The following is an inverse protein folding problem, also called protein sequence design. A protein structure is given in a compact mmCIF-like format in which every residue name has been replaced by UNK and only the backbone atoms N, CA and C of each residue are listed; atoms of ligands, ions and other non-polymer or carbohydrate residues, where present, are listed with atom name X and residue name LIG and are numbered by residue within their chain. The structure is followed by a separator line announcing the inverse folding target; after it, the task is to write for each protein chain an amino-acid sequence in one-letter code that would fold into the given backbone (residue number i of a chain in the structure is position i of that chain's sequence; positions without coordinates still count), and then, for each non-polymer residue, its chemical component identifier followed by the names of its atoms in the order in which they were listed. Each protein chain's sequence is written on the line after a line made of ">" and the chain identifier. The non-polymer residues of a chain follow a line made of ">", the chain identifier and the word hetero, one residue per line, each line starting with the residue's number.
data_IF_140026489093
#
_entry.id   IF_140026489093
#
_cell.length_a   1.000
_cell.length_b   1.000
_cell.length_c   1.000
_cell.angle_alpha   90.00
_cell.angle_beta   90.00
_cell.angle_gamma   90.00
#
_symmetry.space_group_name_H-M   'P 1'
#
loop_
_entity.id
_entity.type
_entity.pdbx_description
1 polymer ?
#
# COMPACT_ATOMS: atom_id res chain seq x y z
N UNK A 1 6.63 18.25 16.97
CA UNK A 1 7.69 17.84 17.16
C UNK A 1 8.27 16.51 15.99
N UNK A 2 9.28 16.03 15.80
CA UNK A 2 9.55 15.47 14.74
C UNK A 2 9.33 13.86 15.38
N UNK A 3 9.06 13.63 16.47
CA UNK A 3 8.90 11.98 17.02
C UNK A 3 7.67 11.95 16.38
N UNK A 4 6.66 13.07 16.74
CA UNK A 4 5.05 13.03 16.34
C UNK A 4 5.02 12.80 14.93
N UNK A 5 5.93 13.35 14.11
CA UNK A 5 5.91 12.97 12.76
C UNK A 5 6.06 11.51 12.22
N UNK A 6 7.10 11.02 13.22
CA UNK A 6 7.54 9.32 12.75
C UNK A 6 6.23 8.37 13.25
N UNK A 7 5.58 8.95 14.32
CA UNK A 7 4.34 8.23 14.26
C UNK A 7 3.12 8.30 13.31
N UNK A 8 3.16 9.58 12.85
CA UNK A 8 2.30 9.64 11.59
C UNK A 8 2.54 9.01 10.16
N UNK A 9 3.84 9.08 10.08
CA UNK A 9 4.34 8.07 9.19
C UNK A 9 4.09 6.58 9.46
N UNK A 10 4.16 6.15 10.18
CA UNK A 10 4.02 4.90 10.70
C UNK A 10 2.51 4.44 10.73
N UNK A 11 1.34 5.53 11.16
CA UNK A 11 0.43 5.40 10.83
C UNK A 11 -0.16 5.67 9.36
N UNK A 12 0.57 6.55 8.66
CA UNK A 12 -0.02 5.87 7.10
C UNK A 12 0.23 4.70 7.00
N UNK A 13 1.80 4.27 6.88
CA UNK A 13 1.83 3.26 6.44
C UNK A 13 0.77 2.02 6.86
N UNK A 14 0.74 1.74 8.49
CA UNK A 14 -0.63 1.11 8.52
C UNK A 14 -1.58 0.90 8.57
N UNK A 15 -2.14 1.93 7.68
CA UNK A 15 -3.24 2.23 7.30
C UNK A 15 -3.19 1.67 5.66
N UNK A 16 -2.33 1.59 5.26
CA UNK A 16 -1.89 1.15 3.47
C UNK A 16 -1.52 0.03 4.13
N UNK A 17 -1.35 -0.94 5.04
CA UNK A 17 -0.82 -2.22 5.10
C UNK A 17 -2.07 -2.84 5.30
N UNK A 18 -3.02 -2.21 5.90
CA UNK A 18 -4.49 -2.85 6.19
C UNK A 18 -5.44 -2.92 5.27
N UNK A 19 -5.03 -1.66 4.48
CA UNK A 19 -5.82 -1.66 2.81
C UNK A 19 -5.51 -3.11 1.62
N UNK A 20 -4.23 -3.31 2.04
CA UNK A 20 -3.57 -4.52 1.08
C UNK A 20 -3.62 -5.60 1.81
N UNK A 21 -4.25 -5.52 3.04
CA UNK A 21 -4.19 -7.32 3.98
C UNK A 21 -2.62 -7.49 4.19
N UNK A 22 -1.67 -6.68 4.33
CA UNK A 22 -0.63 -7.20 4.80
C UNK A 22 -0.11 -7.31 6.01
N UNK A 23 0.38 -8.70 6.51
CA UNK A 23 1.07 -8.35 7.63
C UNK A 23 2.31 -8.13 7.96
N UNK A 24 2.63 -7.01 8.96
CA UNK A 24 4.24 -6.71 9.21
C UNK A 24 4.38 -6.50 10.41
N UNK A 25 5.96 -6.06 10.75
CA UNK A 25 6.33 -6.08 11.95
C UNK A 25 7.23 -4.76 11.37
N UNK A 26 7.38 -3.89 12.45
CA UNK A 26 7.75 -2.27 12.63
C UNK A 26 9.33 -2.76 13.43
N UNK A 27 10.74 -2.81 13.00
CA UNK A 27 11.92 -3.12 13.88
C UNK A 27 12.71 -1.76 13.82
N UNK A 28 12.82 -1.34 14.94
CA UNK A 28 14.12 -0.02 14.85
C UNK A 28 15.53 -1.40 13.99
N UNK A 29 16.07 -0.48 13.20
CA UNK A 29 17.08 -0.80 12.77
C UNK A 29 18.23 -0.71 13.40
N UNK A 30 19.34 -2.08 13.39
CA UNK A 30 20.52 -1.42 14.24
C UNK A 30 21.40 -0.28 13.63
N UNK A 31 22.35 0.62 14.14
CA UNK A 31 23.03 1.47 13.93
C UNK A 31 23.62 1.60 12.83
N UNK A 32 24.06 0.49 12.08
CA UNK A 32 24.78 0.30 11.33
C UNK A 32 24.01 0.11 9.74
N UNK A 33 22.70 -0.13 10.20
CA UNK A 33 21.54 -0.65 8.52
C UNK A 33 20.64 0.31 8.68
N UNK A 34 20.72 1.70 9.56
CA UNK A 34 20.11 2.93 9.64
C UNK A 34 20.31 3.50 7.97
N UNK A 35 19.71 4.10 7.08
CA UNK A 35 19.48 4.78 6.55
C UNK A 35 21.19 5.89 6.62
N UNK A 36 21.75 5.92 5.95
CA UNK A 36 22.70 6.81 5.54
C UNK A 36 22.36 8.53 6.28
N UNK A 37 22.98 8.92 7.46
CA UNK A 37 22.59 9.96 8.06
C UNK A 37 21.43 9.98 8.70
N UNK A 38 20.50 8.91 9.10
CA UNK A 38 19.39 9.05 9.85
C UNK A 38 20.10 8.81 11.51
N UNK A 39 19.38 9.54 12.53
CA UNK A 39 19.34 9.35 13.63
C UNK A 39 18.60 7.95 13.61
N UNK A 40 18.04 7.65 13.52
CA UNK A 40 17.48 5.76 13.54
C UNK A 40 16.67 6.04 12.42
N UNK A 41 16.35 4.47 12.28
CA UNK A 41 15.40 4.00 11.20
C UNK A 41 14.44 2.91 11.61
N UNK A 42 13.21 3.10 11.39
CA UNK A 42 12.54 1.99 11.22
C UNK A 42 12.36 1.04 9.92
N UNK A 43 12.67 -0.07 9.90
CA UNK A 43 12.31 -0.76 9.07
C UNK A 43 10.57 -1.89 8.88
N UNK A 44 9.61 -2.01 8.51
CA UNK A 44 8.74 -2.52 8.00
C UNK A 44 8.75 -3.86 7.34
N UNK A 45 8.58 -4.55 7.84
CA UNK A 45 9.01 -6.19 7.24
C UNK A 45 8.11 -7.10 7.27
N UNK A 46 7.51 -7.58 6.18
CA UNK A 46 6.62 -8.49 6.46
C UNK A 46 7.20 -10.03 6.20
N UNK A 47 7.06 -11.13 7.11
CA UNK A 47 7.19 -12.50 7.23
C UNK A 47 6.63 -12.96 5.30
N UNK A 48 7.57 -13.60 4.84
CA UNK A 48 7.62 -14.73 3.72
C UNK A 48 7.49 -16.06 3.89
N UNK A 49 7.24 -16.79 2.80
CA UNK A 49 7.59 -18.28 3.27
C UNK A 49 9.00 -18.68 2.93
N UNK A 50 9.68 -19.65 3.59
CA UNK A 50 10.79 -20.24 3.64
C UNK A 50 11.30 -19.50 4.60
N UNK A 51 11.20 -19.13 5.66
CA UNK A 51 11.91 -18.30 6.61
C UNK A 51 12.91 -17.24 6.13
N UNK A 52 12.09 -16.39 5.14
CA UNK A 52 12.50 -15.12 4.54
C UNK A 52 11.83 -13.83 5.08
N UNK A 53 12.15 -12.90 4.85
CA UNK A 53 11.49 -11.52 4.86
C UNK A 53 11.88 -10.51 4.00
N UNK A 54 10.65 -9.49 3.94
CA UNK A 54 10.97 -8.44 2.72
C UNK A 54 10.16 -7.19 3.37
N UNK A 55 11.54 -6.26 2.82
CA UNK A 55 10.94 -5.17 3.97
C UNK A 55 10.60 -3.89 2.46
N UNK A 56 9.27 -3.59 3.00
CA UNK A 56 8.26 -3.31 1.81
C UNK A 56 8.11 -1.81 2.68
N UNK A 57 8.35 -1.59 3.49
CA UNK A 57 8.72 0.47 4.05
C UNK A 57 9.95 0.57 5.13
N UNK A 58 10.22 2.15 4.71
CA UNK A 58 11.05 2.40 6.49
C UNK A 58 10.66 3.90 6.38
N UNK A 59 11.02 4.21 7.98
CA UNK A 59 10.81 5.52 8.56
C UNK A 59 12.24 6.08 8.62
N UNK A 60 12.53 7.39 9.01
CA UNK A 60 13.60 7.56 9.15
C UNK A 60 13.56 8.94 10.13
N UNK A 61 14.27 9.32 11.13
CA UNK A 61 14.46 10.51 11.92
C UNK A 61 16.04 10.94 11.59
N UNK A 62 15.76 12.09 11.07
CA UNK A 62 17.22 12.57 10.79
C UNK A 62 17.53 13.42 12.06
N UNK A 63 16.97 14.29 13.14
CA UNK A 63 17.20 15.47 14.13
C UNK A 63 17.49 16.40 12.97
N UNK A 64 18.86 16.95 13.15
CA UNK A 64 18.88 18.21 12.30
C UNK A 64 20.32 17.27 11.42
N UNK A 65 20.80 16.57 11.35
CA UNK A 65 21.65 15.74 11.01
C UNK A 65 21.42 16.09 8.90
N UNK A 66 20.31 16.84 8.30
CA UNK A 66 20.25 17.22 7.09
C UNK A 66 19.96 18.37 7.14
N UNK A 67 19.64 19.01 7.94
CA UNK A 67 19.41 20.48 7.97
C UNK A 67 20.53 21.50 8.03
N UNK A 68 21.52 20.88 9.16
CA UNK A 68 22.75 21.77 9.11
C UNK A 68 23.91 22.16 8.11
N UNK A 69 23.93 20.76 7.60
CA UNK A 69 24.86 21.38 6.13
C UNK A 69 24.21 22.02 4.81
N UNK A 70 23.17 21.71 4.90
CA UNK A 70 22.04 22.79 4.20
C UNK A 70 21.44 24.12 4.46
N UNK A 71 21.72 24.46 5.70
CA UNK A 71 21.62 25.84 6.00
C UNK A 71 19.81 25.92 6.55
N UNK A 72 19.39 24.60 6.90
CA UNK A 72 17.78 25.32 6.84
C UNK A 72 17.26 25.27 8.43
N UNK A 73 17.26 26.64 8.66
CA UNK A 73 17.04 26.97 9.71
C UNK A 73 15.32 27.48 10.01
N UNK A 74 14.96 27.54 11.15
CA UNK A 74 13.82 28.79 11.82
C UNK A 74 14.02 29.98 12.85
N UNK A 75 13.23 30.53 12.74
CA UNK A 75 13.33 31.48 14.16
C UNK A 75 12.69 31.44 15.01
N UNK A 76 13.53 30.87 16.22
CA UNK A 76 12.05 30.41 17.43
C UNK A 76 11.72 31.78 18.02
N UNK A 77 10.70 31.67 19.15
CA UNK A 77 10.30 32.69 19.60
C UNK A 77 11.67 33.62 20.65
N UNK A 78 12.03 33.08 20.51
CA UNK A 78 13.41 33.85 21.25
C UNK A 78 14.39 35.05 20.39
N UNK A 79 13.69 35.09 18.97
CA UNK A 79 14.57 35.12 17.83
C UNK A 79 15.76 34.48 17.44
N UNK A 80 16.21 33.20 17.98
CA UNK A 80 17.50 32.65 17.27
C UNK A 80 17.31 31.25 16.79
N UNK A 81 17.82 31.53 15.24
CA UNK A 81 18.02 30.72 14.35
C UNK A 81 18.39 29.62 14.57
N UNK A 82 17.43 28.28 14.81
CA UNK A 82 17.99 26.76 14.78
C UNK A 82 17.51 25.99 13.92
N UNK A 83 18.16 25.00 13.76
CA UNK A 83 18.21 24.25 12.75
C UNK A 83 16.77 23.21 12.98
N UNK A 84 16.01 23.28 11.80
CA UNK A 84 14.98 22.42 11.36
C UNK A 84 14.98 20.66 12.29
N UNK A 85 13.95 20.27 12.57
CA UNK A 85 14.12 18.35 12.85
C UNK A 85 13.22 17.56 11.53
N UNK A 86 14.21 16.79 10.74
CA UNK A 86 13.79 16.58 9.56
C UNK A 86 13.48 14.92 9.69
N UNK A 87 12.61 14.08 8.77
CA UNK A 87 11.86 12.78 8.94
C UNK A 87 11.63 12.32 7.49
N UNK A 88 12.22 11.44 7.14
CA UNK A 88 11.31 10.98 5.99
C UNK A 88 10.61 9.35 6.00
N UNK A 89 9.92 8.96 5.47
CA UNK A 89 9.20 7.54 5.01
C UNK A 89 9.20 7.61 3.46
N UNK A 90 9.44 5.96 3.07
CA UNK A 90 9.46 5.92 1.79
C UNK A 90 9.12 4.08 1.79
N UNK A 91 8.61 4.11 0.53
CA UNK A 91 7.72 2.68 -0.48
C UNK A 91 8.36 2.64 -1.15
N UNK A 92 8.16 1.40 -2.12
CA UNK A 92 8.49 1.23 -3.25
C UNK A 92 7.78 0.19 -3.80
N UNK A 93 8.11 -0.67 -5.50
CA UNK A 93 7.23 -1.44 -5.65
C UNK A 93 7.40 -3.01 -5.33
N UNK A 94 8.33 -3.08 -4.25
CA UNK A 94 7.95 -4.11 -3.01
C UNK A 94 6.58 -4.03 -2.54
N UNK A 95 6.02 -3.52 -2.12
CA UNK A 95 4.23 -3.80 -1.75
C UNK A 95 3.73 -4.13 -3.11
N UNK A 96 3.91 -4.17 -4.55
CA UNK A 96 2.87 -5.19 -5.30
C UNK A 96 3.94 -6.53 -5.14
N UNK A 97 5.02 -6.40 -5.54
CA UNK A 97 5.69 -7.63 -5.15
C UNK A 97 5.17 -8.91 -3.55
N UNK A 98 4.97 -7.81 -2.67
CA UNK A 98 4.32 -8.53 -1.37
C UNK A 98 3.63 -9.16 -1.74
N UNK A 99 1.86 -8.28 -1.82
CA UNK A 99 0.92 -8.59 -2.69
C UNK A 99 0.43 -10.04 -3.04
N UNK A 100 1.58 -9.99 -3.90
CA UNK A 100 1.59 -11.23 -4.73
C UNK A 100 2.14 -12.44 -4.34
N UNK A 101 3.05 -12.43 -3.18
CA UNK A 101 3.67 -13.03 -2.67
C UNK A 101 2.85 -13.91 -1.15
N UNK A 102 2.57 -12.30 -1.01
CA UNK A 102 1.45 -12.78 0.56
C UNK A 102 0.15 -13.48 -0.11
N UNK A 103 -0.78 -13.06 -0.99
CA UNK A 103 -1.59 -13.47 -1.36
C UNK A 103 -2.15 -14.52 -2.63
N UNK A 104 -0.53 -14.29 -3.40
CA UNK A 104 -0.56 -15.82 -4.48
C UNK A 104 -0.88 -17.14 -4.04
N UNK A 105 -2.04 -17.62 -5.02
CA UNK A 105 -2.34 -18.85 -4.76
C UNK A 105 -1.87 -20.18 -5.50
N UNK A 106 -2.53 -21.17 -5.80
CA UNK A 106 -2.20 -22.18 -7.51
C UNK A 106 -2.56 -21.76 -8.19
N UNK A 107 -4.25 -20.57 -8.33
CA UNK A 107 -4.32 -20.50 -9.47
C UNK A 107 -4.16 -19.14 -9.88
N UNK A 108 -3.14 -18.22 -9.63
CA UNK A 108 -2.57 -17.33 -9.78
C UNK A 108 -2.30 -16.10 -8.46
N UNK A 109 -2.10 -15.02 -8.95
CA UNK A 109 -2.67 -13.77 -8.13
C UNK A 109 -4.13 -13.16 -7.32
N UNK A 110 -4.39 -13.24 -5.96
CA UNK A 110 -5.07 -13.07 -5.11
C UNK A 110 -5.14 -11.10 -4.93
N UNK A 111 -5.38 -10.39 -5.64
CA UNK A 111 -5.57 -9.31 -5.28
C UNK A 111 -6.44 -8.76 -4.00
N UNK A 112 -5.82 -8.14 -2.91
CA UNK A 112 -7.02 -7.63 -2.02
C UNK A 112 -7.98 -6.56 -2.90
N UNK A 113 -9.72 -6.27 -2.40
CA UNK A 113 -10.28 -5.70 -3.28
C UNK A 113 -10.17 -4.45 -2.85
N UNK A 114 -9.20 -3.98 -2.15
CA UNK A 114 -8.96 -2.31 -2.44
C UNK A 114 -8.32 -1.90 -3.62
N UNK A 115 -7.34 -2.81 -4.09
CA UNK A 115 -6.39 -2.91 -5.19
C UNK A 115 -6.64 -3.86 -6.75
N UNK A 116 -7.49 -4.70 -6.26
CA UNK A 116 -8.25 -5.55 -7.32
C UNK A 116 -8.55 -4.59 -8.51
N UNK A 117 -8.01 -4.64 -10.24
CA UNK A 117 -8.72 -3.67 -11.25
C UNK A 117 -10.21 -3.67 -11.26
N UNK A 118 -11.17 -4.82 -10.96
CA UNK A 118 -12.11 -5.63 -10.65
C UNK A 118 -12.34 -5.84 -9.94
N UNK A 119 -13.35 -5.73 -8.53
CA UNK A 119 -13.89 -6.41 -7.60
C UNK A 119 -14.67 -7.55 -7.76
N UNK A 120 -15.65 -7.35 -8.82
CA UNK A 120 -16.61 -8.55 -9.20
C UNK A 120 -16.39 -8.38 -10.91
N UNK A 121 -16.58 -9.69 -11.38
CA UNK A 121 -16.58 -9.80 -13.06
C UNK A 121 -17.83 -10.79 -13.04
N UNK A 122 -18.91 -10.15 -13.87
CA UNK A 122 -20.16 -11.01 -14.14
C UNK A 122 -19.74 -11.29 -15.12
N UNK A 123 -19.28 -12.77 -15.48
CA UNK A 123 -19.42 -14.05 -17.30
C UNK A 123 -21.33 -14.29 -16.75
N UNK A 124 -21.92 -13.77 -18.19
CA UNK A 124 -23.14 -14.42 -18.41
C UNK A 124 -23.21 -15.56 -19.16
N UNK A 125 -23.72 -16.30 -18.70
CA UNK A 125 -23.74 -17.76 -19.31
C UNK A 125 -24.71 -17.84 -20.47
N UNK A 126 -24.70 -17.50 -21.95
CA UNK A 126 -26.15 -17.51 -22.84
C UNK A 126 -25.89 -18.73 -23.33
N UNK A 127 -26.93 -19.38 -23.38
CA UNK A 127 -27.49 -20.55 -23.79
C UNK A 127 -28.92 -20.65 -23.98
N UNK A 128 -29.64 -21.22 -25.04
CA UNK A 128 -31.00 -21.87 -25.27
C UNK A 128 -31.43 -20.30 -25.73
N UNK A 129 -33.19 -19.76 -25.55
CA UNK A 129 -33.80 -19.02 -25.89
C UNK A 129 -34.27 -17.45 -24.68
N UNK A 130 -33.61 -17.58 -23.97
CA UNK A 130 -33.38 -16.83 -22.83
C UNK A 130 -31.66 -16.32 -23.27
N UNK A 131 -31.22 -15.95 -24.04
CA UNK A 131 -29.82 -15.17 -23.98
C UNK A 131 -29.96 -13.77 -24.03
N UNK A 132 -30.92 -13.27 -24.44
CA UNK A 132 -31.11 -11.35 -24.74
C UNK A 132 -31.53 -11.35 -22.82
N UNK A 133 -32.44 -11.84 -22.52
CA UNK A 133 -32.68 -12.10 -20.88
C UNK A 133 -31.50 -12.05 -19.93
N UNK A 134 -31.04 -12.88 -20.39
CA UNK A 134 -29.60 -12.69 -19.74
C UNK A 134 -28.63 -11.32 -19.64
N UNK A 135 -28.61 -11.29 -21.06
CA UNK A 135 -27.20 -10.29 -21.22
C UNK A 135 -28.17 -9.17 -20.52
N UNK A 136 -29.33 -8.71 -20.60
CA UNK A 136 -30.17 -7.64 -20.85
C UNK A 136 -30.07 -7.33 -18.64
N UNK A 137 -30.25 -8.49 -17.83
CA UNK A 137 -30.44 -8.83 -16.47
C UNK A 137 -28.35 -9.09 -16.00
N UNK A 138 -27.94 -8.64 -16.66
CA UNK A 138 -26.50 -8.76 -16.42
C UNK A 138 -25.60 -7.20 -16.52
N UNK A 139 -26.44 -6.66 -17.35
CA UNK A 139 -26.15 -5.39 -17.85
C UNK A 139 -26.83 -4.80 -16.63
N UNK A 140 -27.92 -5.51 -16.27
CA UNK A 140 -28.94 -4.13 -15.21
C UNK A 140 -28.39 -4.01 -13.65
N UNK A 141 -27.42 -5.57 -13.65
CA UNK A 141 -26.83 -6.04 -12.39
C UNK A 141 -25.62 -5.04 -12.14
N UNK A 142 -24.49 -4.89 -13.47
CA UNK A 142 -23.37 -4.08 -13.37
C UNK A 142 -23.62 -2.82 -12.97
N UNK A 143 -24.77 -2.53 -13.57
CA UNK A 143 -24.91 -1.09 -13.64
C UNK A 143 -25.48 -0.91 -12.37
N UNK A 144 -26.26 -1.56 -11.38
CA UNK A 144 -26.98 -1.90 -9.90
C UNK A 144 -25.26 -1.39 -9.15
N UNK A 145 -23.95 -2.33 -9.02
CA UNK A 145 -23.22 -2.48 -8.47
C UNK A 145 -22.56 -1.10 -8.72
N UNK A 146 -21.84 -0.76 -10.04
CA UNK A 146 -21.42 0.35 -10.03
C UNK A 146 -21.65 1.49 -9.16
N UNK A 147 -22.77 1.85 -9.88
CA UNK A 147 -23.56 2.87 -8.55
C UNK A 147 -23.70 2.63 -7.22
N UNK A 148 -23.29 1.42 -6.92
CA UNK A 148 -22.49 1.29 -5.44
C UNK A 148 -21.72 1.28 -4.60
N UNK A 149 -20.62 2.28 -5.91
CA UNK A 149 -19.20 1.76 -5.90
C UNK A 149 -17.86 0.89 -6.25
N UNK A 150 -19.13 0.04 -6.85
CA UNK A 150 -17.97 -1.51 -6.80
C UNK A 150 -17.50 -1.07 -8.54
N UNK A 151 -16.12 -1.45 -8.68
CA UNK A 151 -15.39 -1.74 -9.69
C UNK A 151 -15.51 -3.01 -10.66
N UNK A 152 -16.89 -2.87 -11.53
CA UNK A 152 -17.52 -4.15 -12.13
C UNK A 152 -16.98 -4.19 -13.52
N UNK A 153 -16.78 -5.68 -13.90
CA UNK A 153 -16.65 -5.32 -15.49
C UNK A 153 -17.55 -6.93 -15.79
N UNK A 154 -18.09 -6.44 -16.78
CA UNK A 154 -19.07 -7.56 -17.59
C UNK A 154 -18.39 -8.08 -18.47
N UNK A 155 -18.20 -9.11 -18.84
CA UNK A 155 -17.27 -9.88 -19.86
C UNK A 155 -18.10 -10.89 -20.58
N UNK A 156 -18.91 -10.26 -21.63
CA UNK A 156 -19.69 -10.42 -22.64
C UNK A 156 -18.80 -11.09 -23.99
N UNK A 157 -17.86 -11.66 -24.23
CA UNK A 157 -16.95 -11.95 -24.46
C UNK A 157 -17.49 -13.99 -25.58
N UNK A 158 -17.09 -14.03 -26.81
CA UNK A 158 -18.05 -15.25 -27.51
C UNK A 158 -17.30 -16.66 -26.56
N UNK A 159 -16.60 -15.78 -26.02
CA UNK A 159 -15.42 -16.93 -25.30
C UNK A 159 -16.14 -18.35 -24.38
N UNK A 160 -15.57 -19.12 -24.33
CA UNK A 160 -16.47 -20.68 -23.47
C UNK A 160 -16.11 -19.85 -21.85
N UNK A 161 -16.83 -19.74 -21.02
CA UNK A 161 -17.27 -19.14 -19.69
C UNK A 161 -16.30 -20.80 -19.12
#
# INVERSE_FOLDING_TARGET
>A
AAGARVEANLATFDAIARALALPYIALRRPEWDKFPGAYYSIGLDIPLGGARTLQIGTVHHYRENFSRPYGIDYEDPQGVQRPVHQTTFGLSERLLGAVVAVHGDRNGVVFPSAIAPYQVILVPILGGSGASTVTSTAAEIRDRLTTAGLRVRLDDGDERP
#
